data_IF_000634569925
#
_entry.id   IF_000634569925
#
_cell.length_a   1.000
_cell.length_b   1.000
_cell.length_c   1.000
_cell.angle_alpha   90.00
_cell.angle_beta   90.00
_cell.angle_gamma   90.00
#
_symmetry.space_group_name_H-M   'P 1'
#
loop_
_entity.id
_entity.type
_entity.pdbx_description
1 polymer ?
#
# COMPACT_ATOMS: atom_id res chain seq x y z
N UNK A 1 -1.43 -12.59 5.42
CA UNK A 1 -1.37 -11.57 4.80
C UNK A 1 -0.62 -11.25 3.95
N UNK A 2 -1.00 -10.48 2.73
CA UNK A 2 0.32 -9.78 1.96
C UNK A 2 0.51 -8.61 2.13
N UNK A 3 1.50 -8.29 2.51
CA UNK A 3 2.40 -7.14 2.36
C UNK A 3 2.25 -6.44 0.55
N UNK A 4 1.63 -5.38 0.72
CA UNK A 4 1.73 -4.83 -0.91
C UNK A 4 2.75 -3.29 -0.78
N UNK A 5 3.72 -3.38 -1.34
CA UNK A 5 4.44 -2.01 -1.17
C UNK A 5 4.44 -1.05 -2.81
N UNK A 6 4.05 0.14 -3.17
CA UNK A 6 3.86 0.77 -4.32
C UNK A 6 4.59 2.25 -4.32
N UNK A 7 5.36 2.25 -4.85
CA UNK A 7 6.20 3.64 -4.95
C UNK A 7 6.78 4.06 -6.52
N UNK A 8 6.76 4.67 -7.33
CA UNK A 8 7.18 5.33 -8.62
C UNK A 8 9.06 5.77 -8.21
N UNK A 9 9.37 5.82 -7.27
CA UNK A 9 10.70 5.78 -6.60
C UNK A 9 11.53 4.52 -5.56
N UNK A 10 10.71 3.31 -5.49
CA UNK A 10 11.04 2.23 -5.11
C UNK A 10 12.28 1.35 -5.71
N UNK A 11 13.11 1.36 -5.03
CA UNK A 11 14.51 0.82 -5.40
C UNK A 11 15.32 -0.97 -4.45
N UNK A 12 15.37 -1.95 -5.15
CA UNK A 12 15.76 -2.76 -4.37
C UNK A 12 16.44 -2.94 -2.86
N UNK A 13 17.33 -1.68 -2.76
CA UNK A 13 17.52 -1.18 -1.05
C UNK A 13 16.09 -1.31 -0.21
N UNK A 14 15.09 -1.17 -0.77
CA UNK A 14 14.02 -0.50 -0.24
C UNK A 14 13.25 -2.06 0.13
N UNK A 15 13.14 -2.84 -0.79
CA UNK A 15 12.79 -4.28 -0.63
C UNK A 15 13.15 -5.21 -0.05
N UNK A 16 14.73 -5.07 0.02
CA UNK A 16 15.54 -5.73 1.19
C UNK A 16 15.50 -5.64 2.67
N UNK A 17 15.44 -4.23 2.98
CA UNK A 17 15.15 -3.48 4.47
C UNK A 17 13.98 -4.07 4.80
N UNK A 18 12.67 -3.75 4.18
CA UNK A 18 11.42 -4.24 4.67
C UNK A 18 11.40 -5.47 4.74
N UNK A 19 11.72 -6.61 3.89
CA UNK A 19 11.94 -7.88 4.00
C UNK A 19 12.85 -8.51 5.13
N UNK A 20 13.54 -7.97 5.76
CA UNK A 20 14.47 -7.35 7.22
C UNK A 20 13.75 -7.48 8.16
N UNK A 21 12.95 -6.44 8.16
CA UNK A 21 12.15 -5.88 9.59
C UNK A 21 10.68 -6.44 9.45
N UNK A 22 10.47 -6.50 8.41
CA UNK A 22 8.32 -7.86 7.92
C UNK A 22 8.56 -9.28 8.85
N UNK A 23 9.67 -9.37 9.09
CA UNK A 23 10.11 -10.64 10.13
C UNK A 23 8.77 -11.83 9.24
N UNK A 24 9.05 -11.62 7.88
CA UNK A 24 8.24 -12.60 7.61
C UNK A 24 9.05 -14.16 7.34
N UNK A 25 8.17 -15.38 7.03
CA UNK A 25 8.72 -16.39 7.09
C UNK A 25 9.25 -16.82 5.90
N UNK A 26 10.69 -17.95 6.42
CA UNK A 26 11.56 -18.11 5.92
C UNK A 26 11.16 -18.68 4.65
N UNK A 27 11.91 -17.88 3.46
CA UNK A 27 11.44 -18.20 2.04
C UNK A 27 10.49 -17.28 1.19
N UNK A 28 9.54 -16.58 1.86
CA UNK A 28 8.78 -15.38 1.36
C UNK A 28 9.79 -14.48 0.29
N UNK A 29 9.18 -13.94 -0.91
CA UNK A 29 10.47 -13.32 -1.40
C UNK A 29 9.25 -12.19 -1.86
N UNK A 30 9.78 -10.85 -2.17
CA UNK A 30 9.15 -10.08 -3.02
C UNK A 30 8.77 -10.72 -4.43
N UNK A 31 7.12 -10.17 -4.80
CA UNK A 31 6.73 -10.61 -6.38
C UNK A 31 6.52 -9.53 -6.82
N UNK A 32 6.85 -8.72 -8.11
CA UNK A 32 6.48 -7.94 -8.46
C UNK A 32 5.40 -7.69 -9.42
N UNK A 33 4.59 -7.29 -9.48
CA UNK A 33 2.77 -7.11 -9.85
C UNK A 33 2.95 -5.78 -10.76
N UNK A 34 3.38 -4.59 -10.69
CA UNK A 34 3.60 -3.70 -11.61
C UNK A 34 4.87 -3.20 -11.64
N UNK A 35 4.92 -2.14 -12.59
CA UNK A 35 6.03 -1.46 -12.73
C UNK A 35 6.36 -0.90 -11.56
N UNK A 36 5.86 -0.30 -10.49
CA UNK A 36 6.13 0.01 -9.16
C UNK A 36 5.56 -0.36 -8.13
N UNK A 37 5.20 -1.58 -8.18
CA UNK A 37 4.21 -2.53 -7.06
C UNK A 37 5.03 -3.60 -6.86
N UNK A 38 5.02 -4.17 -5.38
CA UNK A 38 5.64 -5.30 -5.12
C UNK A 38 4.49 -5.90 -4.15
N UNK A 39 4.45 -7.50 -3.61
CA UNK A 39 3.73 -8.25 -2.71
C UNK A 39 4.77 -9.03 -2.09
N UNK A 40 4.51 -9.21 -0.89
CA UNK A 40 5.51 -10.04 0.31
C UNK A 40 4.18 -10.98 0.48
N UNK A 41 4.16 -12.17 0.46
CA UNK A 41 3.03 -13.31 0.63
C UNK A 41 3.55 -13.55 2.03
N UNK A 42 2.24 -14.10 3.07
CA UNK A 42 2.57 -14.86 4.18
C UNK A 42 3.22 -14.02 5.30
N UNK A 43 2.24 -13.04 5.36
CA UNK A 43 2.97 -12.15 6.83
C UNK A 43 1.83 -12.43 7.87
N UNK A 44 2.48 -13.29 9.17
CA UNK A 44 1.68 -13.23 10.41
C UNK A 44 0.72 -12.02 10.96
N UNK A 45 1.33 -11.02 10.69
CA UNK A 45 0.87 -9.77 11.18
C UNK A 45 1.54 -8.46 10.70
N UNK A 46 0.92 -7.33 10.87
CA UNK A 46 1.20 -6.20 10.17
C UNK A 46 2.56 -5.50 11.25
N UNK A 47 3.48 -5.55 10.58
CA UNK A 47 4.87 -5.03 11.29
C UNK A 47 4.70 -3.38 11.41
N UNK A 48 4.80 -2.55 12.41
CA UNK A 48 5.16 -1.44 12.48
C UNK A 48 6.15 -0.94 12.32
N UNK A 49 7.34 -1.26 12.36
CA UNK A 49 8.81 -0.98 11.73
C UNK A 49 8.46 -0.41 10.19
N UNK A 50 7.71 -1.62 9.64
CA UNK A 50 7.39 -1.46 8.07
C UNK A 50 6.90 -0.53 7.91
N UNK A 51 5.50 -0.29 8.80
CA UNK A 51 4.50 0.99 8.13
C UNK A 51 5.82 2.38 8.36
N UNK A 52 6.14 2.26 9.49
CA UNK A 52 7.15 3.89 9.69
C UNK A 52 8.15 3.97 8.93
N UNK A 53 8.64 2.46 8.41
CA UNK A 53 9.55 2.80 7.42
C UNK A 53 9.21 3.35 6.01
N UNK A 54 8.25 2.97 5.62
CA UNK A 54 7.57 2.79 4.26
C UNK A 54 6.63 4.46 3.73
N UNK A 55 6.23 5.17 5.17
CA UNK A 55 5.96 6.09 5.71
C UNK A 55 7.24 7.21 5.50
N UNK A 56 8.43 6.73 6.01
CA UNK A 56 9.90 7.91 6.16
C UNK A 56 10.59 7.86 4.60
N UNK A 57 9.97 6.53 4.01
CA UNK A 57 10.56 6.42 2.34
C UNK A 57 9.59 7.33 1.28
N UNK A 58 8.79 7.86 1.59
CA UNK A 58 7.29 7.78 0.59
C UNK A 58 7.21 6.71 -0.20
N UNK A 59 6.26 5.48 0.56
CA UNK A 59 6.49 4.44 -0.14
C UNK A 59 4.76 4.21 0.34
N UNK A 60 3.91 3.83 -0.64
CA UNK A 60 2.75 3.47 -0.26
C UNK A 60 2.60 1.28 0.44
N UNK A 61 2.26 1.97 1.58
CA UNK A 61 1.76 0.00 1.65
C UNK A 61 0.69 -0.31 2.35
N UNK A 62 0.43 -1.67 2.11
CA UNK A 62 -0.91 -2.16 2.49
C UNK A 62 -0.58 -3.65 3.37
N UNK A 63 -1.00 -3.95 4.35
CA UNK A 63 -1.60 -5.54 4.86
C UNK A 63 -2.92 -5.85 4.37
N UNK A 64 -3.25 -6.80 3.24
CA UNK A 64 -4.57 -6.82 2.32
C UNK A 64 -4.66 -8.44 2.70
N UNK A 65 -5.22 -8.91 3.11
CA UNK A 65 -5.98 -10.54 3.79
C UNK A 65 -5.56 -10.99 2.54
N UNK A 66 -5.05 -12.45 2.14
CA UNK A 66 -5.13 -13.15 1.22
C UNK A 66 -6.24 -13.46 0.50
N UNK A 67 -6.97 -13.47 1.38
CA UNK A 67 -8.58 -13.83 0.50
C UNK A 67 -9.13 -13.01 -0.15
N UNK A 68 -8.93 -11.55 -0.32
CA UNK A 68 -9.16 -10.15 -0.87
C UNK A 68 -8.82 -10.05 -1.82
N UNK A 69 -9.51 -10.35 -3.00
CA UNK A 69 -9.00 -10.66 -4.45
C UNK A 69 -9.95 -9.63 -5.44
N UNK A 70 -9.65 -9.58 -6.48
CA UNK A 70 -10.71 -8.83 -7.76
C UNK A 70 -11.66 -9.33 -7.38
N UNK A 71 -11.62 -11.00 -7.98
CA UNK A 71 -12.92 -11.45 -7.83
C UNK A 71 -13.97 -11.73 -6.91
N UNK A 72 -13.22 -10.99 -5.63
CA UNK A 72 -14.46 -10.72 -4.22
C UNK A 72 -14.84 -9.59 -4.40
N UNK A 73 -14.21 -8.49 -5.11
CA UNK A 73 -14.79 -7.39 -4.83
C UNK A 73 -15.82 -6.78 -6.04
N UNK A 74 -16.87 -6.19 -5.71
CA UNK A 74 -18.40 -6.65 -6.72
C UNK A 74 -18.75 -5.01 -6.65
N UNK A 75 -18.13 -4.19 -6.09
CA UNK A 75 -18.79 -2.44 -6.20
C UNK A 75 -17.69 -2.21 -5.45
N UNK A 76 -17.05 -0.94 -6.34
CA UNK A 76 -15.75 0.47 -5.77
C UNK A 76 -17.10 1.25 -5.97
N UNK A 77 -16.71 1.97 -4.84
CA UNK A 77 -17.56 2.99 -4.32
C UNK A 77 -16.56 4.11 -3.58
N UNK A 78 -16.37 4.94 -4.90
CA UNK A 78 -15.40 6.10 -4.88
C UNK A 78 -16.20 7.71 -4.31
N UNK A 79 -15.60 8.19 -3.32
CA UNK A 79 -16.17 9.30 -2.56
C UNK A 79 -15.00 10.81 -3.72
N UNK A 80 -16.03 11.46 -4.01
CA UNK A 80 -15.57 12.00 -5.75
C UNK A 80 -15.17 13.43 -5.37
N UNK A 81 -14.81 13.61 -3.66
CA UNK A 81 -14.17 15.13 -3.07
C UNK A 81 -13.24 14.33 -1.94
N UNK A 82 -12.10 15.28 -1.74
CA UNK A 82 -11.24 14.72 -0.18
C UNK A 82 -12.11 15.58 0.39
N UNK A 83 -12.32 15.08 1.93
CA UNK A 83 -12.74 14.92 3.46
C UNK A 83 -12.53 16.76 3.05
N UNK A 84 -11.22 17.23 2.82
CA UNK A 84 -10.85 19.03 2.95
C UNK A 84 -11.65 19.46 1.80
N UNK A 85 -11.62 19.20 0.96
CA UNK A 85 -12.04 20.07 -0.20
C UNK A 85 -13.85 20.37 -0.38
N UNK A 86 -14.43 20.52 0.57
CA UNK A 86 -16.28 21.01 0.26
C UNK A 86 -16.18 22.65 0.66
N UNK A 87 -14.83 23.04 0.82
CA UNK A 87 -14.86 24.22 1.19
C UNK A 87 -14.78 25.28 -0.27
N UNK A 88 -13.92 24.51 -1.04
CA UNK A 88 -13.67 25.55 -2.32
C UNK A 88 -14.68 25.36 -3.25
N UNK A 89 -15.51 24.13 -3.21
CA UNK A 89 -16.88 24.28 -4.38
C UNK A 89 -17.88 25.60 -4.10
N UNK A 90 -17.91 26.20 -3.13
CA UNK A 90 -19.06 27.53 -2.82
C UNK A 90 -18.30 28.79 -3.10
N UNK A 91 -17.27 28.79 -3.63
CA UNK A 91 -16.55 29.69 -4.75
C UNK A 91 -16.73 29.96 -5.92
N UNK A 92 -17.31 29.36 -6.76
CA UNK A 92 -17.33 29.11 -7.68
C UNK A 92 -19.12 29.04 -8.43
N UNK A 93 -19.59 28.97 -7.27
CA UNK A 93 -21.08 29.11 -7.54
C UNK A 93 -21.44 30.62 -6.94
N UNK A 94 -20.49 31.84 -7.27
CA UNK A 94 -20.76 33.30 -6.89
C UNK A 94 -20.35 34.06 -8.12
N UNK A 95 -19.58 33.43 -9.01
CA UNK A 95 -19.10 33.76 -10.23
C UNK A 95 -19.64 33.58 -11.27
#
# INVERSE_FOLDING_TARGET
>A
MRLVVQSPAIQFQHLVHIHQISQSNQGAQFIQIAEHAYYLPHQESASQAVIDFCAAQNIDCAYVPEKQTLNNIKLAVMDMDSTLINIECIDEIAD
#
